data_IF_194926898992
#
_entry.id   IF_194926898992
#
_cell.length_a   1.000
_cell.length_b   1.000
_cell.length_c   1.000
_cell.angle_alpha   90.00
_cell.angle_beta   90.00
_cell.angle_gamma   90.00
#
_symmetry.space_group_name_H-M   'P 1'
#
loop_
_entity.id
_entity.type
_entity.pdbx_description
1 polymer ?
#
# COMPACT_ATOMS: atom_id res chain seq x y z
N UNK A 1 9.67 4.86 -2.43
CA UNK A 1 9.73 3.02 -2.52
C UNK A 1 8.42 2.77 -3.02
N UNK A 2 8.26 1.87 -4.02
CA UNK A 2 6.79 1.30 -5.11
C UNK A 2 6.38 -0.04 -4.41
N UNK A 3 4.85 0.14 -3.61
CA UNK A 3 4.50 -0.97 -3.23
C UNK A 3 2.85 -1.17 -3.84
N UNK A 4 2.61 -2.37 -3.50
CA UNK A 4 1.46 -3.23 -4.31
C UNK A 4 0.54 -3.49 -2.79
N UNK A 5 -0.76 -2.93 -2.70
CA UNK A 5 -1.30 -3.07 -1.73
C UNK A 5 -3.20 -3.33 -2.28
N UNK A 6 -3.55 -4.16 -1.33
CA UNK A 6 -5.10 -4.31 -1.68
C UNK A 6 -5.68 -3.90 -0.59
N UNK A 7 -7.12 -3.09 -1.11
CA UNK A 7 -8.01 -3.03 0.05
C UNK A 7 -8.70 -3.52 0.68
N UNK A 8 -9.22 -3.33 1.87
CA UNK A 8 -9.71 -4.30 3.26
C UNK A 8 -10.56 -4.14 3.47
N UNK A 9 -11.32 -5.20 2.87
CA UNK A 9 -12.99 -5.20 3.28
C UNK A 9 -13.68 -6.03 4.50
N UNK A 10 -13.87 -5.43 5.56
CA UNK A 10 -14.26 -6.11 7.28
C UNK A 10 -13.19 -6.68 7.69
N UNK A 11 -11.56 -6.40 7.47
CA UNK A 11 -10.56 -6.47 7.63
C UNK A 11 -9.99 -8.08 6.88
N UNK A 12 -10.82 -7.96 5.82
CA UNK A 12 -9.66 -9.20 4.81
C UNK A 12 -9.63 -8.33 3.41
N UNK A 13 -8.61 -8.94 2.40
CA UNK A 13 -7.75 -8.25 1.48
C UNK A 13 -9.23 -8.57 0.26
N UNK A 14 -9.73 -7.78 -0.61
CA UNK A 14 -10.52 -7.49 -1.06
C UNK A 14 -10.24 -6.69 -2.95
N UNK A 15 -10.51 -7.82 -3.41
CA UNK A 15 -10.47 -7.09 -4.74
C UNK A 15 -9.61 -6.74 -5.45
N UNK A 16 -8.64 -5.99 -6.26
CA UNK A 16 -7.46 -6.20 -6.43
C UNK A 16 -6.14 -5.36 -6.20
N UNK A 17 -5.05 -5.89 -6.60
CA UNK A 17 -3.75 -4.91 -6.24
C UNK A 17 -4.19 -3.35 -7.15
N UNK A 18 -3.33 -2.60 -5.77
CA UNK A 18 -3.29 -1.36 -6.20
C UNK A 18 -1.48 -0.64 -6.67
N UNK A 19 -0.79 0.12 -6.73
CA UNK A 19 0.15 1.13 -6.97
C UNK A 19 0.01 1.96 -5.82
N UNK A 20 1.13 2.33 -4.82
CA UNK A 20 0.99 3.09 -4.29
C UNK A 20 2.52 3.45 -3.60
N UNK A 21 3.14 4.72 -3.49
CA UNK A 21 4.44 5.12 -2.97
C UNK A 21 4.67 5.33 -1.93
N UNK A 22 5.42 4.70 -0.97
CA UNK A 22 5.39 4.86 0.44
C UNK A 22 6.69 5.51 0.22
N UNK A 23 6.72 6.54 1.24
CA UNK A 23 7.93 7.17 2.16
C UNK A 23 8.22 6.52 3.48
N UNK A 24 7.42 5.68 4.40
CA UNK A 24 7.31 4.89 5.48
C UNK A 24 8.13 3.06 5.18
N UNK A 25 8.65 2.52 6.13
CA UNK A 25 9.11 1.61 6.06
C UNK A 25 7.94 0.88 6.02
N UNK A 26 7.65 -0.49 5.43
CA UNK A 26 6.54 -1.19 5.05
C UNK A 26 7.20 -2.61 4.96
N UNK A 27 5.89 -3.51 5.69
CA UNK A 27 6.45 -4.73 5.11
C UNK A 27 5.25 -5.87 4.38
N UNK A 28 5.49 -6.46 3.65
CA UNK A 28 4.31 -7.48 3.11
C UNK A 28 3.66 -7.89 4.41
N UNK A 29 2.14 -7.64 4.20
CA UNK A 29 1.30 -7.72 5.29
C UNK A 29 0.84 -6.67 6.08
N UNK A 30 1.57 -5.61 6.26
CA UNK A 30 1.21 -4.60 7.05
C UNK A 30 0.73 -3.92 6.71
N UNK A 31 -0.93 -3.62 7.69
CA UNK A 31 -1.66 -2.84 6.93
C UNK A 31 -1.23 -0.90 6.87
N UNK A 32 -2.21 -0.11 6.01
CA UNK A 32 -1.59 0.98 5.85
C UNK A 32 -2.75 2.13 5.33
N UNK A 33 -3.11 3.39 5.77
CA UNK A 33 -3.88 4.13 5.41
C UNK A 33 -3.93 4.77 4.34
N UNK A 34 -5.21 4.41 3.72
CA UNK A 34 -4.58 4.78 1.86
C UNK A 34 -5.75 6.57 1.45
N UNK A 35 -5.35 7.09 0.99
CA UNK A 35 -5.27 8.71 0.76
C UNK A 35 -6.78 8.01 0.34
N UNK A 36 -7.80 9.33 1.05
CA UNK A 36 -8.81 9.05 1.10
C UNK A 36 -10.16 8.14 1.97
N UNK A 37 -8.96 7.79 3.18
CA UNK A 37 -9.54 6.94 3.77
C UNK A 37 -9.80 6.02 3.89
N UNK A 38 -9.61 5.52 3.15
CA UNK A 38 -9.58 3.63 2.83
C UNK A 38 -8.15 2.53 3.84
N UNK A 39 -8.09 2.14 4.04
CA UNK A 39 -7.66 0.73 4.66
C UNK A 39 -6.88 0.07 3.81
N UNK A 40 -5.55 -0.89 3.65
CA UNK A 40 -5.12 -1.23 2.85
C UNK A 40 -3.65 -2.53 3.61
N UNK A 41 -4.07 -3.55 2.49
CA UNK A 41 -2.66 -4.36 3.31
C UNK A 41 -1.88 -4.18 2.37
N UNK A 42 -0.52 -4.07 2.27
CA UNK A 42 0.44 -4.25 1.42
C UNK A 42 1.13 -5.88 1.19
N UNK A 43 1.14 -5.70 0.09
CA UNK A 43 1.09 -7.28 -1.00
C UNK A 43 2.26 -7.40 -1.55
N UNK A 44 3.11 -6.55 -1.75
CA UNK A 44 4.64 -6.40 -2.14
C UNK A 44 5.03 -5.30 -2.64
N UNK A 45 6.64 -5.76 -1.53
CA UNK A 45 7.19 -4.02 -2.09
C UNK A 45 8.52 -4.27 -2.54
N UNK A 46 9.16 -2.58 -2.71
CA UNK A 46 10.23 -2.75 -3.84
C UNK A 46 9.94 -2.90 -4.91
N UNK A 47 9.03 -2.77 -5.26
CA UNK A 47 8.12 -2.61 -6.79
C UNK A 47 9.13 -2.05 -7.94
N UNK A 48 9.47 -2.68 -8.52
CA UNK A 48 10.73 -1.74 -9.75
C UNK A 48 9.77 -0.58 -10.35
N UNK A 49 10.80 0.62 -10.05
CA UNK A 49 10.18 1.81 -11.07
C UNK A 49 9.72 1.56 -12.55
N UNK A 50 10.59 0.68 -13.19
CA UNK A 50 10.02 0.01 -14.27
C UNK A 50 8.65 -0.25 -14.70
N UNK A 51 8.00 -1.37 -13.48
CA UNK A 51 6.68 -1.31 -13.89
C UNK A 51 5.65 -0.49 -13.36
N UNK A 52 5.83 0.36 -13.10
CA UNK A 52 5.60 1.54 -13.06
C UNK A 52 5.39 2.98 -13.73
N UNK A 53 6.38 3.00 -14.30
CA UNK A 53 6.88 3.94 -15.39
C UNK A 53 5.76 4.21 -16.35
N UNK A 54 4.66 3.67 -16.71
CA UNK A 54 3.42 4.50 -17.29
C UNK A 54 2.61 4.91 -16.75
N UNK A 55 2.33 4.94 -15.58
CA UNK A 55 1.41 5.49 -15.03
C UNK A 55 2.04 6.18 -13.79
N UNK A 56 3.39 6.26 -13.89
CA UNK A 56 4.29 6.96 -12.43
C UNK A 56 3.93 8.05 -12.09
N UNK A 57 3.23 9.05 -12.78
CA UNK A 57 2.88 10.76 -12.62
C UNK A 57 1.45 10.34 -12.09
N UNK A 58 0.42 8.68 -11.97
CA UNK A 58 -0.59 8.71 -11.29
C UNK A 58 -0.97 8.19 -10.22
N UNK A 59 0.29 8.17 -9.43
CA UNK A 59 0.67 6.81 -7.92
C UNK A 59 0.64 7.97 -7.23
N UNK A 60 -0.35 7.43 -6.40
CA UNK A 60 -0.52 8.25 -4.70
C UNK A 60 0.27 7.56 -3.80
N UNK A 61 0.44 8.50 -3.01
CA UNK A 61 1.19 8.23 -1.76
C UNK A 61 0.23 7.52 -0.25
N UNK A 62 0.78 6.22 -0.23
CA UNK A 62 -0.09 5.85 1.50
C UNK A 62 0.25 7.43 2.29
N UNK A 63 -0.82 7.17 3.12
CA UNK A 63 -0.49 8.06 4.11
C UNK A 63 -0.26 7.93 5.27
N UNK A 64 -0.40 6.77 5.86
CA UNK A 64 0.40 6.04 6.93
C UNK A 64 0.52 4.83 7.10
N UNK A 65 1.17 4.18 7.53
CA UNK A 65 0.97 3.04 8.23
C UNK A 65 0.04 2.69 9.49
N UNK A 66 -0.45 1.36 9.92
CA UNK A 66 -0.89 1.57 11.06
C UNK A 66 -0.44 0.34 11.41
N UNK A 67 0.31 0.67 12.94
CA UNK A 67 1.20 -0.31 13.55
C UNK A 67 0.12 -0.56 14.95
N UNK A 68 0.90 -2.17 14.95
CA UNK A 68 0.48 -2.88 16.03
C UNK A 68 0.67 -2.39 17.22
N UNK A 69 -0.16 -3.01 17.88
CA UNK A 69 0.85 -2.56 19.87
C UNK A 69 0.98 -3.79 19.89
N UNK A 70 1.80 -4.50 19.79
CA UNK A 70 2.36 -5.63 20.38
C UNK A 70 2.64 -5.59 21.99
N UNK A 71 1.68 -7.03 22.54
CA UNK A 71 1.44 -6.94 24.16
C UNK A 71 1.98 -8.06 24.56
#
# INVERSE_FOLDING_TARGET
MYIKVKFLKNGEPHGREYTYKSTFPVRVGQEVILPGGGNGVVTEINVPEEDVESFKDKIKEIESVVEEDEQ
#
